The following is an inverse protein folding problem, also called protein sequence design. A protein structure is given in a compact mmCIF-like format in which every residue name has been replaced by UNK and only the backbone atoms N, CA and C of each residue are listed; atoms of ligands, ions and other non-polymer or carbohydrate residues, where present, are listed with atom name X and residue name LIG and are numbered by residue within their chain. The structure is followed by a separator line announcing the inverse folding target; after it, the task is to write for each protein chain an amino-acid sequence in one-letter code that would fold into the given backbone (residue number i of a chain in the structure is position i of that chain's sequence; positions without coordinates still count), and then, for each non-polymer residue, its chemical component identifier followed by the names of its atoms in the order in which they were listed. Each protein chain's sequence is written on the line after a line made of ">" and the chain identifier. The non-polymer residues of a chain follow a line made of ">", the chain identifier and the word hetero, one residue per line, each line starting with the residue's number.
data_IF_486907933983
#
_entry.id   IF_486907933983
#
_cell.length_a   1.000
_cell.length_b   1.000
_cell.length_c   1.000
_cell.angle_alpha   90.00
_cell.angle_beta   90.00
_cell.angle_gamma   90.00
#
_symmetry.space_group_name_H-M   'P 1'
#
loop_
_entity.id
_entity.type
_entity.pdbx_description
1 polymer ?
#
# COMPACT_ATOMS: atom_id res chain seq x y z
N UNK A 1 53.05 20.86 3.81
CA UNK A 1 52.75 19.46 4.30
C UNK A 1 51.71 19.84 3.34
N UNK A 2 52.13 19.37 1.76
CA UNK A 2 50.58 19.83 0.55
C UNK A 2 50.01 18.14 0.58
N UNK A 3 48.70 18.38 0.35
CA UNK A 3 47.44 17.43 0.60
C UNK A 3 47.67 17.00 -0.88
N UNK A 4 47.46 16.13 -0.68
CA UNK A 4 47.24 15.56 -2.60
C UNK A 4 45.70 15.17 -2.67
N UNK A 5 45.81 15.27 -4.24
CA UNK A 5 44.25 15.70 -5.01
C UNK A 5 43.90 14.31 -4.78
N UNK A 6 42.53 14.15 -4.85
CA UNK A 6 41.73 12.68 -4.57
C UNK A 6 41.73 12.42 -5.84
N UNK A 7 41.69 11.09 -6.43
CA UNK A 7 41.85 10.53 -7.54
C UNK A 7 40.50 10.68 -7.86
N UNK A 8 40.68 11.47 -9.15
CA UNK A 8 39.13 11.82 -10.50
C UNK A 8 38.05 10.37 -10.43
N UNK A 9 37.08 9.97 -9.84
CA UNK A 9 36.33 9.18 -10.11
C UNK A 9 35.76 9.01 -11.42
N UNK A 10 36.37 7.97 -12.23
CA UNK A 10 35.60 8.24 -13.47
C UNK A 10 34.29 7.82 -13.76
N UNK A 11 33.31 8.80 -14.06
CA UNK A 11 32.17 8.43 -14.25
C UNK A 11 31.64 6.91 -14.52
N UNK A 12 30.78 6.63 -14.09
CA UNK A 12 29.92 5.59 -14.48
C UNK A 12 29.79 5.37 -15.75
N UNK A 13 30.14 4.06 -16.56
CA UNK A 13 29.40 4.44 -18.20
C UNK A 13 27.83 4.55 -18.15
N UNK A 14 27.27 5.33 -18.62
CA UNK A 14 25.59 5.59 -18.91
C UNK A 14 25.01 3.96 -19.23
N UNK A 15 23.75 3.71 -18.11
CA UNK A 15 23.28 2.66 -18.22
C UNK A 15 22.20 2.79 -19.46
N UNK A 16 22.11 1.56 -20.32
CA UNK A 16 21.50 1.80 -21.69
C UNK A 16 19.82 1.75 -21.07
N UNK A 17 19.29 2.49 -21.51
CA UNK A 17 17.95 1.89 -21.55
C UNK A 17 17.26 1.43 -21.71
N UNK A 18 16.46 0.56 -20.45
CA UNK A 18 15.94 -0.70 -20.39
C UNK A 18 14.92 -0.85 -21.68
N UNK A 19 15.04 -2.05 -22.02
CA UNK A 19 13.86 -2.50 -23.51
C UNK A 19 12.45 -2.20 -23.04
N UNK A 20 11.99 -1.51 -23.95
CA UNK A 20 10.99 -1.38 -24.19
C UNK A 20 9.36 -2.17 -24.87
N UNK A 21 8.07 -1.96 -24.91
CA UNK A 21 7.44 -2.55 -25.80
C UNK A 21 6.68 -4.01 -24.99
N UNK A 22 5.74 -4.85 -25.78
CA UNK A 22 5.11 -5.52 -25.40
C UNK A 22 5.75 -6.44 -25.32
N UNK A 23 6.75 -7.12 -26.29
CA UNK A 23 7.76 -8.33 -25.54
C UNK A 23 8.17 -8.08 -24.42
N UNK A 24 9.44 -6.69 -24.29
CA UNK A 24 9.97 -6.74 -23.25
C UNK A 24 9.01 -6.66 -22.01
N UNK A 25 8.26 -6.25 -21.97
CA UNK A 25 7.33 -5.82 -20.67
C UNK A 25 6.94 -7.38 -19.90
N UNK A 26 6.83 -8.36 -20.93
CA UNK A 26 6.24 -9.61 -20.96
C UNK A 26 7.83 -10.33 -20.31
N UNK A 27 8.99 -10.37 -20.75
CA UNK A 27 10.23 -10.94 -20.31
C UNK A 27 10.24 -10.26 -18.97
N UNK A 28 10.48 -8.94 -18.83
CA UNK A 28 10.40 -8.24 -17.33
C UNK A 28 9.82 -8.80 -16.84
N UNK A 29 8.39 -9.40 -16.98
CA UNK A 29 7.41 -10.10 -15.71
C UNK A 29 8.02 -11.36 -14.98
N UNK A 30 8.80 -11.94 -16.23
CA UNK A 30 9.30 -13.42 -16.42
C UNK A 30 10.38 -13.65 -15.55
N UNK A 31 11.30 -12.49 -15.84
CA UNK A 31 12.06 -12.09 -14.86
C UNK A 31 11.87 -12.36 -13.25
N UNK A 32 10.72 -10.77 -13.07
CA UNK A 32 10.69 -10.78 -11.72
C UNK A 32 9.76 -12.28 -11.16
N UNK A 33 9.02 -12.82 -11.74
CA UNK A 33 8.49 -14.26 -11.04
C UNK A 33 9.50 -14.87 -10.88
N UNK A 34 10.15 -15.38 -11.76
CA UNK A 34 11.55 -16.47 -11.39
C UNK A 34 12.38 -15.48 -10.32
N UNK A 35 12.95 -14.40 -10.35
CA UNK A 35 13.73 -14.50 -9.14
C UNK A 35 13.62 -14.09 -7.42
N UNK A 36 11.20 -13.64 -7.84
CA UNK A 36 10.61 -13.92 -6.62
C UNK A 36 10.99 -15.25 -5.99
N UNK A 37 10.66 -16.19 -6.87
CA UNK A 37 10.76 -18.07 -6.70
C UNK A 37 12.00 -18.25 -6.18
N UNK A 38 12.91 -17.65 -7.04
CA UNK A 38 14.58 -17.95 -6.19
C UNK A 38 14.90 -17.57 -5.00
N UNK A 39 14.63 -16.23 -4.77
CA UNK A 39 15.18 -15.47 -3.59
C UNK A 39 13.97 -15.89 -2.39
N UNK A 40 12.90 -16.42 -2.51
CA UNK A 40 12.22 -16.90 -1.34
C UNK A 40 12.58 -18.50 -1.20
N UNK A 41 13.65 -19.01 -2.08
CA UNK A 41 13.42 -20.33 -1.85
C UNK A 41 15.17 -20.99 -1.75
N UNK A 42 15.96 -19.73 -2.06
CA UNK A 42 17.26 -19.62 -2.05
C UNK A 42 17.81 -18.86 -1.17
N UNK A 43 16.88 -17.68 -0.93
CA UNK A 43 17.45 -16.71 -0.37
C UNK A 43 17.99 -15.72 -1.16
N UNK A 44 18.20 -14.34 -0.72
CA UNK A 44 19.27 -13.42 -1.32
C UNK A 44 20.19 -13.66 -2.41
N UNK A 45 20.66 -14.83 -1.66
CA UNK A 45 22.48 -15.38 -3.12
C UNK A 45 22.66 -16.05 -3.85
N UNK A 46 21.24 -16.03 -4.06
CA UNK A 46 21.19 -16.49 -5.76
C UNK A 46 21.95 -15.83 -6.40
N UNK A 47 22.15 -16.88 -7.71
CA UNK A 47 22.94 -16.14 -8.87
C UNK A 47 22.19 -15.61 -9.92
N UNK A 48 22.38 -14.63 -10.76
CA UNK A 48 21.86 -13.85 -12.04
C UNK A 48 21.61 -15.19 -12.89
N UNK A 49 22.47 -16.51 -13.06
CA UNK A 49 22.62 -17.14 -14.32
C UNK A 49 21.48 -18.66 -13.76
N UNK A 50 21.33 -18.20 -12.49
CA UNK A 50 19.99 -19.23 -11.72
C UNK A 50 18.25 -18.14 -12.23
N UNK A 51 18.61 -17.22 -11.76
CA UNK A 51 17.67 -16.44 -12.14
C UNK A 51 17.33 -16.33 -13.55
N UNK A 52 18.19 -16.41 -14.64
CA UNK A 52 18.26 -16.24 -16.19
C UNK A 52 17.55 -17.32 -16.66
N UNK A 53 18.12 -18.87 -16.30
CA UNK A 53 17.50 -20.14 -16.93
C UNK A 53 16.01 -20.76 -16.12
N UNK A 54 15.84 -19.91 -14.78
CA UNK A 54 14.67 -20.05 -14.70
C UNK A 54 13.49 -19.21 -14.97
N UNK A 55 13.69 -18.24 -15.73
CA UNK A 55 13.19 -17.49 -16.27
C UNK A 55 13.40 -17.27 -18.16
N UNK A 56 13.63 -18.44 -18.41
CA UNK A 56 13.97 -18.64 -19.94
C UNK A 56 14.75 -17.96 -20.34
N UNK A 57 15.61 -17.04 -19.96
CA UNK A 57 15.59 -15.76 -21.08
C UNK A 57 17.81 -15.70 -20.78
N UNK A 58 18.79 -15.18 -21.36
CA UNK A 58 19.95 -15.48 -21.39
C UNK A 58 19.99 -14.49 -19.99
N UNK A 59 21.64 -14.37 -19.22
CA UNK A 59 21.86 -13.26 -18.02
C UNK A 59 22.19 -12.32 -18.71
N UNK A 60 22.46 -11.91 -19.88
CA UNK A 60 22.83 -10.53 -20.89
C UNK A 60 21.00 -9.97 -20.59
N UNK A 61 19.90 -11.19 -20.95
CA UNK A 61 18.98 -10.54 -20.88
C UNK A 61 18.63 -9.60 -19.71
N UNK A 62 18.73 -10.09 -18.35
CA UNK A 62 18.38 -10.09 -16.98
C UNK A 62 18.93 -8.76 -17.19
N UNK A 63 20.43 -8.08 -17.18
CA UNK A 63 21.07 -7.06 -17.19
C UNK A 63 20.72 -6.10 -17.50
N UNK A 64 20.23 -6.08 -18.94
CA UNK A 64 19.37 -5.10 -19.72
C UNK A 64 18.59 -5.11 -18.95
N UNK A 65 17.55 -5.28 -18.64
CA UNK A 65 15.96 -5.26 -17.83
C UNK A 65 16.37 -4.54 -16.59
N UNK A 66 17.42 -4.89 -15.65
CA UNK A 66 17.51 -4.68 -14.03
C UNK A 66 19.00 -3.88 -13.72
N UNK A 67 19.90 -4.24 -14.71
CA UNK A 67 21.14 -3.85 -14.36
C UNK A 67 21.87 -4.27 -12.93
N UNK A 68 21.21 -4.33 -12.24
CA UNK A 68 21.82 -5.16 -10.92
C UNK A 68 20.84 -6.27 -10.04
N UNK A 69 21.27 -6.83 -9.15
CA UNK A 69 20.61 -7.91 -8.61
C UNK A 69 19.98 -7.12 -7.36
N UNK A 70 20.22 -6.12 -6.61
CA UNK A 70 19.80 -4.92 -6.12
C UNK A 70 18.25 -4.91 -6.77
N UNK A 71 18.40 -4.06 -8.01
CA UNK A 71 17.45 -3.42 -8.98
C UNK A 71 16.29 -4.87 -9.51
N UNK A 72 16.68 -5.61 -9.41
CA UNK A 72 16.17 -6.90 -9.49
C UNK A 72 14.98 -7.61 -8.35
N UNK A 73 15.94 -7.11 -7.15
CA UNK A 73 15.26 -7.58 -5.95
C UNK A 73 14.28 -6.39 -5.72
N UNK A 74 14.63 -4.97 -5.70
CA UNK A 74 13.56 -3.30 -5.60
C UNK A 74 12.48 -4.36 -6.68
N UNK A 75 13.01 -4.60 -7.96
CA UNK A 75 11.55 -4.66 -9.05
C UNK A 75 10.45 -5.99 -7.92
N UNK A 76 11.30 -6.86 -7.44
CA UNK A 76 10.32 -8.46 -7.24
C UNK A 76 9.64 -7.71 -5.62
N UNK A 77 10.07 -6.87 -4.91
CA UNK A 77 9.36 -6.32 -3.27
C UNK A 77 8.62 -4.89 -4.20
N UNK A 78 8.91 -4.28 -5.22
CA UNK A 78 7.29 -3.32 -5.23
C UNK A 78 6.89 -3.84 -6.37
N UNK A 79 7.01 -5.28 -6.61
CA UNK A 79 5.54 -6.08 -7.29
C UNK A 79 4.60 -6.87 -6.04
N UNK A 80 5.27 -7.47 -5.39
CA UNK A 80 5.06 -8.18 -4.35
C UNK A 80 4.48 -7.59 -3.04
N UNK A 81 4.60 -6.62 -2.89
CA UNK A 81 3.96 -5.39 -1.70
C UNK A 81 2.51 -4.68 -2.18
N UNK A 82 2.95 -4.24 -3.80
CA UNK A 82 1.71 -3.58 -4.29
C UNK A 82 0.71 -4.49 -4.58
N UNK A 83 0.72 -5.88 -4.84
CA UNK A 83 -0.34 -6.70 -5.39
C UNK A 83 -1.99 -6.87 -4.19
N UNK A 84 -1.52 -6.80 -2.88
CA UNK A 84 -2.35 -7.01 -2.01
C UNK A 84 -3.49 -5.35 -2.40
N UNK A 85 -2.98 -4.47 -2.55
CA UNK A 85 -3.26 -3.38 -2.38
C UNK A 85 -3.75 -2.38 -4.04
N UNK A 86 -3.16 -2.91 -5.08
CA UNK A 86 -3.60 -2.79 -6.15
C UNK A 86 -4.81 -2.99 -6.92
N UNK A 87 -5.38 -4.15 -6.30
CA UNK A 87 -6.45 -4.88 -7.15
C UNK A 87 -7.30 -4.06 -6.49
N UNK A 88 -7.62 -2.81 -5.23
CA UNK A 88 -8.61 -2.01 -4.96
C UNK A 88 -8.23 -0.76 -5.49
N UNK A 89 -7.84 -0.45 -6.98
CA UNK A 89 -7.60 0.94 -7.53
C UNK A 89 -7.95 0.80 -8.98
N UNK A 90 -8.08 -0.28 -9.85
CA UNK A 90 -8.16 -0.76 -11.31
C UNK A 90 -9.59 -1.09 -11.62
N UNK A 91 -10.90 -0.97 -10.61
CA UNK A 91 -12.32 -0.70 -10.96
C UNK A 91 -12.39 0.47 -11.92
N UNK A 92 -12.19 0.33 -13.20
CA UNK A 92 -12.08 1.38 -14.16
C UNK A 92 -11.40 2.01 -15.21
N UNK A 93 -10.94 1.25 -16.50
CA UNK A 93 -10.66 1.28 -17.72
C UNK A 93 -11.34 0.22 -18.40
N UNK A 94 -12.28 0.61 -18.96
CA UNK A 94 -12.87 -0.50 -20.12
C UNK A 94 -12.61 0.43 -21.34
N UNK A 95 -11.72 -0.33 -22.22
CA UNK A 95 -11.26 0.34 -23.33
C UNK A 95 -12.30 0.03 -24.69
N UNK A 96 -12.69 0.77 -24.99
CA UNK A 96 -13.37 0.45 -26.23
C UNK A 96 -13.15 -0.17 -27.81
N UNK A 97 -13.92 -0.85 -27.56
CA UNK A 97 -14.43 -1.85 -28.64
C UNK A 97 -14.45 -3.36 -28.59
N UNK A 98 -15.85 -3.73 -28.32
CA UNK A 98 -15.49 -5.05 -28.66
C UNK A 98 -17.97 -5.52 -29.22
N UNK A 99 -17.72 -5.62 -30.28
CA UNK A 99 -19.15 -5.70 -30.63
C UNK A 99 -19.34 -6.90 -29.88
N UNK A 100 -21.26 -6.60 -29.80
CA UNK A 100 -22.37 -7.44 -29.16
C UNK A 100 -22.80 -8.30 -30.64
N UNK A 101 -22.61 -10.12 -30.34
CA UNK A 101 -23.19 -10.67 -30.64
C UNK A 101 -24.48 -11.41 -30.07
N UNK A 102 -25.95 -11.49 -30.40
CA UNK A 102 -27.15 -11.64 -29.70
C UNK A 102 -27.36 -13.53 -29.56
N UNK A 103 -27.81 -13.77 -28.61
CA UNK A 103 -28.40 -15.11 -28.11
C UNK A 103 -27.91 -15.57 -27.35
N UNK A 104 -28.92 -15.95 -26.40
CA UNK A 104 -28.87 -17.12 -25.47
C UNK A 104 -29.93 -16.54 -24.21
N UNK A 105 -31.03 -17.63 -24.23
CA UNK A 105 -32.10 -17.05 -23.44
C UNK A 105 -32.09 -17.99 -21.91
N UNK A 106 -32.47 -17.11 -20.54
CA UNK A 106 -33.17 -17.33 -19.60
C UNK A 106 -32.84 -18.80 -19.17
N UNK A 107 -32.85 -18.43 -17.43
CA UNK A 107 -32.81 -19.23 -16.37
C UNK A 107 -32.89 -18.72 -15.20
N UNK A 108 -33.84 -18.38 -14.57
CA UNK A 108 -33.50 -18.20 -13.48
C UNK A 108 -32.90 -19.01 -11.69
N UNK A 109 -32.02 -18.28 -11.23
CA UNK A 109 -31.82 -18.53 -9.87
C UNK A 109 -30.03 -19.10 -9.68
N UNK A 110 -29.63 -18.17 -8.67
CA UNK A 110 -28.72 -18.14 -8.39
C UNK A 110 -27.76 -16.94 -7.90
N UNK A 111 -28.14 -16.33 -7.10
CA UNK A 111 -27.02 -15.11 -6.47
C UNK A 111 -25.98 -15.98 -6.61
N UNK A 112 -25.45 -15.68 -7.13
CA UNK A 112 -23.59 -15.88 -7.11
C UNK A 112 -22.74 -14.87 -6.37
N UNK A 113 -22.98 -15.25 -5.62
CA UNK A 113 -21.59 -14.14 -4.61
C UNK A 113 -20.45 -13.91 -5.30
N UNK A 114 -20.99 -12.53 -5.35
CA UNK A 114 -19.31 -11.90 -6.31
C UNK A 114 -18.16 -12.19 -5.28
N UNK A 115 -16.81 -12.75 -5.48
CA UNK A 115 -16.06 -12.82 -4.66
C UNK A 115 -15.64 -11.50 -4.15
N UNK A 116 -15.82 -10.96 -3.01
CA UNK A 116 -15.61 -10.25 -1.90
C UNK A 116 -14.15 -10.45 -2.33
N UNK A 117 -13.56 -9.44 -2.74
CA UNK A 117 -12.33 -8.56 -2.86
C UNK A 117 -11.82 -8.10 -1.45
N UNK A 118 -10.97 -9.19 -1.15
CA UNK A 118 -10.29 -8.72 0.27
C UNK A 118 -9.42 -7.87 0.31
N UNK A 119 -9.48 -6.77 -0.65
CA UNK A 119 -9.09 -5.60 -0.80
C UNK A 119 -9.70 -4.14 -0.36
N UNK A 120 -9.12 -3.56 0.49
CA UNK A 120 -9.80 -2.71 0.95
C UNK A 120 -10.42 -1.52 -0.19
N UNK A 121 -11.71 -1.16 0.01
CA UNK A 121 -12.52 -0.50 -1.12
C UNK A 121 -12.32 1.01 -0.66
N UNK A 122 -11.29 1.57 -0.94
CA UNK A 122 -10.52 2.97 -0.84
C UNK A 122 -11.53 4.18 -1.62
N UNK A 123 -12.47 3.94 -2.47
CA UNK A 123 -13.61 4.74 -3.02
C UNK A 123 -14.68 4.58 -1.89
N UNK A 124 -15.28 3.24 -1.29
CA UNK A 124 -15.90 4.13 -0.29
C UNK A 124 -15.10 4.87 0.71
N UNK A 125 -14.72 5.01 1.28
CA UNK A 125 -13.40 5.83 2.10
C UNK A 125 -13.63 7.14 1.43
N UNK A 126 -13.42 7.50 0.49
CA UNK A 126 -13.04 8.81 -0.33
C UNK A 126 -15.10 9.56 -0.23
N UNK A 127 -15.59 8.52 -1.20
CA UNK A 127 -17.35 8.66 -1.14
C UNK A 127 -18.01 8.87 0.32
N UNK A 128 -17.39 8.89 1.58
CA UNK A 128 -18.42 8.80 2.93
C UNK A 128 -18.52 10.10 3.20
N UNK A 129 -19.83 10.25 3.51
CA UNK A 129 -20.68 11.55 3.17
C UNK A 129 -20.87 11.82 5.10
N UNK A 130 -20.19 12.04 5.57
CA UNK A 130 -20.01 12.39 7.15
C UNK A 130 -19.23 11.50 8.15
N UNK A 131 -19.01 11.90 9.68
CA UNK A 131 -18.26 11.61 10.34
C UNK A 131 -18.86 10.05 10.74
N UNK A 132 -19.86 9.68 10.42
CA UNK A 132 -19.98 8.16 11.21
C UNK A 132 -19.70 7.10 9.76
N UNK A 133 -20.17 7.79 8.45
CA UNK A 133 -19.92 7.73 7.17
C UNK A 133 -18.46 7.02 7.07
N UNK A 134 -17.82 7.95 7.70
CA UNK A 134 -16.12 7.75 7.74
C UNK A 134 -15.54 6.93 8.59
N UNK A 135 -16.31 7.03 9.93
CA UNK A 135 -15.62 6.03 10.92
C UNK A 135 -15.73 4.48 10.36
N UNK A 136 -16.99 4.18 9.44
CA UNK A 136 -17.83 3.09 9.32
C UNK A 136 -16.15 2.70 7.98
N UNK A 137 -16.36 3.33 6.83
CA UNK A 137 -15.19 2.75 6.04
C UNK A 137 -13.99 2.93 6.10
N UNK A 138 -13.49 3.60 7.21
CA UNK A 138 -12.24 3.63 8.20
C UNK A 138 -12.12 1.91 8.73
N UNK A 139 -13.11 1.59 9.70
CA UNK A 139 -13.07 0.43 9.92
C UNK A 139 -13.69 -0.96 8.58
N UNK A 140 -13.97 -0.76 7.97
CA UNK A 140 -14.08 -1.77 7.35
C UNK A 140 -12.95 -2.16 6.34
N UNK A 141 -12.19 -1.05 6.36
CA UNK A 141 -10.78 -0.96 5.61
C UNK A 141 -9.65 -1.43 6.47
N UNK A 142 -9.87 -1.20 7.75
CA UNK A 142 -8.88 -1.74 8.59
C UNK A 142 -9.00 -3.20 7.88
N UNK A 143 -10.40 -3.84 8.56
CA UNK A 143 -10.46 -5.34 8.81
C UNK A 143 -10.02 -5.95 7.30
N UNK A 144 -10.00 -5.15 6.31
CA UNK A 144 -9.83 -5.53 5.15
C UNK A 144 -8.38 -6.02 4.50
N UNK A 145 -7.89 -4.52 5.13
CA UNK A 145 -6.39 -5.55 5.34
C UNK A 145 -5.94 -6.03 6.00
N UNK A 146 -6.23 -5.97 7.68
CA UNK A 146 -6.11 -7.44 7.98
C UNK A 146 -6.29 -8.80 7.12
N UNK A 147 -7.37 -9.04 7.27
CA UNK A 147 -7.77 -9.84 6.05
C UNK A 147 -6.84 -10.11 4.87
N UNK A 148 -6.45 -9.32 3.86
CA UNK A 148 -5.55 -9.32 2.87
C UNK A 148 -3.88 -9.23 3.61
N UNK A 149 -3.29 -9.44 4.59
CA UNK A 149 -1.96 -9.26 5.25
C UNK A 149 -2.34 -10.82 5.72
N UNK A 150 -3.34 -11.31 6.51
CA UNK A 150 -3.73 -12.97 6.71
C UNK A 150 -3.15 -13.79 5.18
N UNK A 151 -3.69 -13.72 4.31
CA UNK A 151 -3.70 -14.16 3.10
C UNK A 151 -2.44 -13.92 2.21
N UNK A 152 -1.33 -12.86 2.54
CA UNK A 152 -0.35 -12.79 1.66
C UNK A 152 0.80 -13.11 2.12
N UNK A 153 0.82 -14.52 1.84
CA UNK A 153 1.74 -15.16 2.30
C UNK A 153 2.89 -15.28 1.93
N UNK A 154 2.84 -14.67 0.53
CA UNK A 154 4.34 -14.04 -0.39
C UNK A 154 4.92 -12.97 0.37
N UNK A 155 4.23 -11.71 0.15
CA UNK A 155 4.26 -10.53 0.79
C UNK A 155 5.44 -11.11 2.36
N UNK A 156 4.72 -11.93 3.60
CA UNK A 156 5.28 -12.40 4.65
C UNK A 156 6.63 -12.81 4.32
N UNK A 157 6.46 -13.74 3.27
CA UNK A 157 7.70 -14.42 3.35
C UNK A 157 8.73 -13.52 2.99
N UNK A 158 8.73 -12.25 1.74
CA UNK A 158 9.62 -11.23 1.46
C UNK A 158 9.99 -10.30 2.71
N UNK A 159 9.06 -10.00 3.76
CA UNK A 159 9.92 -9.27 4.78
C UNK A 159 10.45 -10.19 5.78
N UNK A 160 10.23 -11.45 5.68
CA UNK A 160 10.67 -12.20 6.58
C UNK A 160 12.55 -12.06 5.99
N UNK A 161 12.38 -12.64 4.26
CA UNK A 161 14.13 -12.65 3.69
C UNK A 161 14.91 -11.06 3.59
N UNK A 162 14.26 -10.10 3.53
CA UNK A 162 14.65 -8.69 3.95
C UNK A 162 15.09 -8.61 5.46
N UNK A 163 14.43 -8.95 6.34
CA UNK A 163 14.63 -8.69 7.69
C UNK A 163 15.89 -10.04 8.45
N UNK A 164 16.02 -11.15 7.82
CA UNK A 164 17.13 -11.72 7.94
C UNK A 164 18.02 -11.73 7.09
N UNK A 165 17.96 -11.11 5.79
CA UNK A 165 19.03 -10.81 4.88
C UNK A 165 19.82 -9.38 5.04
N UNK A 166 19.14 -8.07 6.02
CA UNK A 166 19.13 -6.99 5.40
C UNK A 166 20.79 -6.92 6.34
N UNK A 167 21.46 -7.31 7.12
CA UNK A 167 22.87 -7.28 7.70
C UNK A 167 23.65 -8.07 6.46
N UNK A 168 23.22 -8.87 5.62
CA UNK A 168 24.50 -9.04 4.86
C UNK A 168 24.14 -8.73 3.76
N UNK A 169 23.38 -7.83 3.39
CA UNK A 169 22.98 -7.33 1.89
C UNK A 169 22.06 -5.99 2.44
N UNK A 170 22.75 -4.60 2.83
CA UNK A 170 22.24 -3.53 3.58
C UNK A 170 21.21 -2.63 2.40
N UNK A 171 21.44 -2.95 0.86
CA UNK A 171 20.70 -3.00 -0.08
C UNK A 171 19.41 -3.11 0.13
N UNK A 172 19.07 -4.35 0.26
CA UNK A 172 17.72 -4.56 0.53
C UNK A 172 17.01 -3.59 1.80
N UNK A 173 17.30 -3.49 2.36
CA UNK A 173 16.70 -2.61 3.22
C UNK A 173 16.55 -0.94 2.81
N UNK A 174 17.43 -1.07 1.75
CA UNK A 174 17.19 0.47 0.97
C UNK A 174 15.84 0.23 -0.38
N UNK A 175 16.36 -0.59 -0.88
CA UNK A 175 14.94 -1.41 -1.39
C UNK A 175 13.42 -1.02 -0.88
N UNK A 176 13.82 -2.22 0.33
CA UNK A 176 12.48 -2.06 1.42
C UNK A 176 11.98 -0.69 1.77
N UNK A 177 12.77 0.13 2.00
CA UNK A 177 12.66 1.73 2.26
C UNK A 177 11.90 2.94 1.26
N UNK A 178 12.37 2.32 -0.11
CA UNK A 178 12.14 3.10 -1.32
C UNK A 178 10.54 2.06 -1.98
N UNK A 179 10.02 0.79 -1.52
CA UNK A 179 8.80 -0.03 -2.19
C UNK A 179 8.31 -0.31 -0.70
N UNK A 180 8.60 -0.33 0.24
CA UNK A 180 7.97 -0.37 1.36
C UNK A 180 6.48 -0.24 1.68
N UNK A 181 5.61 -0.50 2.54
CA UNK A 181 4.33 -0.60 2.88
C UNK A 181 4.50 0.96 3.93
N UNK A 182 5.46 1.47 4.50
CA UNK A 182 5.53 2.66 5.36
C UNK A 182 5.79 4.04 3.92
N UNK A 183 6.44 3.50 3.14
CA UNK A 183 6.37 4.89 2.36
C UNK A 183 5.80 5.46 1.40
N UNK A 184 4.75 4.74 0.62
CA UNK A 184 4.26 5.51 -0.16
C UNK A 184 2.75 3.92 -0.93
N UNK A 185 1.73 4.01 -0.22
CA UNK A 185 0.51 3.73 -0.81
C UNK A 185 -0.19 4.78 -1.58
N UNK A 186 0.48 5.34 -2.51
CA UNK A 186 -0.23 6.84 -3.22
C UNK A 186 -1.95 6.72 -3.04
N UNK A 187 -2.72 5.56 -3.10
CA UNK A 187 -3.94 5.12 -3.06
C UNK A 187 -4.44 6.09 -1.75
N UNK A 188 -4.37 5.72 -0.62
CA UNK A 188 -4.01 5.94 0.59
C UNK A 188 -3.83 7.19 1.06
N UNK A 189 -3.00 7.76 0.44
CA UNK A 189 -2.34 9.18 0.69
C UNK A 189 -3.47 10.07 0.21
N UNK A 190 -3.84 9.87 -1.27
CA UNK A 190 -4.89 10.30 -2.46
C UNK A 190 -6.06 10.45 -1.59
N UNK A 191 -6.53 9.24 -0.70
CA UNK A 191 -8.09 8.85 -0.16
C UNK A 191 -7.74 9.55 1.10
N UNK A 192 -6.85 10.29 1.76
CA UNK A 192 -6.88 11.20 3.10
C UNK A 192 -6.81 12.25 2.56
N UNK A 193 -6.12 12.66 1.65
CA UNK A 193 -5.93 14.23 0.94
C UNK A 193 -7.06 14.55 0.16
N UNK A 194 -7.97 13.56 0.03
CA UNK A 194 -9.36 14.05 -0.57
C UNK A 194 -10.63 13.97 0.60
N UNK A 195 -10.05 13.47 1.61
CA UNK A 195 -10.91 14.01 2.85
C UNK A 195 -10.79 15.11 3.94
N UNK A 196 -9.53 15.75 3.67
CA UNK A 196 -8.88 16.39 3.84
C UNK A 196 -9.34 17.74 3.23
N UNK A 197 -9.14 17.91 1.75
CA UNK A 197 -10.00 18.81 0.86
C UNK A 197 -11.28 18.87 1.05
N UNK A 198 -12.46 18.14 1.66
CA UNK A 198 -13.54 17.97 1.51
C UNK A 198 -13.97 18.33 3.09
N UNK A 199 -13.02 18.80 3.82
CA UNK A 199 -13.47 19.02 5.50
C UNK A 199 -13.23 18.30 6.40
N UNK A 200 -13.52 17.08 5.98
CA UNK A 200 -13.86 15.97 6.88
C UNK A 200 -13.03 15.29 7.78
N UNK A 201 -11.30 15.76 7.11
CA UNK A 201 -10.18 15.66 8.00
C UNK A 201 -9.51 16.56 8.08
N UNK A 202 -8.96 17.49 9.13
CA UNK A 202 -8.23 18.26 9.85
C UNK A 202 -6.82 17.49 9.48
N UNK A 203 -5.64 17.46 8.32
CA UNK A 203 -4.41 16.46 8.09
C UNK A 203 -3.34 18.02 7.79
N UNK A 204 -2.75 18.22 8.93
CA UNK A 204 -1.33 18.77 8.85
C UNK A 204 -0.52 18.83 8.05
N UNK A 205 0.45 17.27 7.95
CA UNK A 205 0.86 16.63 7.87
C UNK A 205 0.38 15.23 7.11
N UNK A 206 0.32 15.29 6.20
CA UNK A 206 -0.47 13.84 5.63
C UNK A 206 0.31 12.74 5.16
N UNK A 207 1.97 12.73 5.19
CA UNK A 207 3.29 11.52 5.09
C UNK A 207 2.74 11.14 6.86
N UNK A 208 2.64 12.03 7.87
CA UNK A 208 2.77 12.01 8.78
C UNK A 208 1.39 10.98 9.28
N UNK A 209 -0.21 11.74 8.85
CA UNK A 209 -1.43 10.81 9.00
C UNK A 209 -1.18 9.38 8.55
N UNK A 210 -0.29 9.22 6.99
CA UNK A 210 -0.55 8.18 6.49
C UNK A 210 0.22 7.10 7.47
N UNK A 211 1.30 7.27 8.12
CA UNK A 211 2.20 6.34 8.47
C UNK A 211 1.44 5.94 9.86
N UNK A 212 1.02 6.96 11.29
CA UNK A 212 -0.02 6.78 11.98
C UNK A 212 -0.83 6.04 11.84
N UNK A 213 -1.62 6.15 10.63
CA UNK A 213 -3.10 4.99 9.85
C UNK A 213 -2.22 3.50 10.03
N UNK A 214 -1.55 3.42 9.16
CA UNK A 214 -0.90 1.97 9.37
C UNK A 214 -0.66 1.25 10.36
N UNK A 215 0.24 2.47 11.34
CA UNK A 215 0.62 2.35 12.86
C UNK A 215 -0.20 1.61 13.58
N UNK A 216 -1.89 2.30 13.47
CA UNK A 216 -2.84 1.73 14.15
C UNK A 216 -3.58 0.43 13.66
N UNK A 217 -3.57 0.29 12.19
CA UNK A 217 -4.29 -0.81 11.92
C UNK A 217 -4.01 -2.00 10.93
N UNK A 218 -2.33 -1.47 10.57
CA UNK A 218 -1.71 -2.42 9.96
C UNK A 218 -0.59 -3.44 10.61
N UNK A 219 0.72 -2.39 10.59
CA UNK A 219 1.85 -2.94 11.60
C UNK A 219 1.40 -3.83 12.76
N UNK A 220 0.93 -3.47 14.13
CA UNK A 220 0.31 -4.39 14.93
C UNK A 220 0.53 -6.04 14.38
N UNK A 221 -0.40 -6.04 13.24
CA UNK A 221 -0.87 -7.23 12.36
C UNK A 221 0.23 -7.69 11.82
N UNK A 222 0.95 -6.95 11.15
CA UNK A 222 2.44 -7.59 10.19
C UNK A 222 3.31 -7.85 11.31
N UNK A 223 3.57 -6.87 12.84
CA UNK A 223 4.75 -7.09 13.19
C UNK A 223 4.62 -8.56 13.99
N UNK A 224 2.91 -9.20 14.56
CA UNK A 224 2.83 -10.51 15.22
C UNK A 224 2.90 -11.73 13.89
N UNK A 225 2.44 -11.80 13.17
CA UNK A 225 2.87 -12.57 11.38
C UNK A 225 4.22 -12.75 11.34
N UNK A 226 5.42 -11.69 11.40
CA UNK A 226 6.24 -11.69 11.20
C UNK A 226 7.19 -12.98 11.76
N UNK A 227 6.88 -12.82 13.12
CA UNK A 227 7.59 -13.49 14.22
C UNK A 227 6.44 -14.51 14.16
N UNK A 228 5.71 -15.72 13.31
CA UNK A 228 5.53 -16.36 13.40
C UNK A 228 4.18 -16.76 14.10
N UNK A 229 3.80 -15.57 14.72
CA UNK A 229 2.73 -15.78 16.01
C UNK A 229 1.22 -14.90 15.45
N UNK A 230 0.39 -15.07 15.47
CA UNK A 230 -1.01 -14.60 14.92
C UNK A 230 -1.64 -13.44 16.12
N UNK A 231 -2.11 -12.18 15.82
CA UNK A 231 -3.03 -11.68 16.14
C UNK A 231 -4.30 -12.34 16.72
N UNK A 232 -4.87 -12.56 17.58
CA UNK A 232 -6.15 -13.54 17.70
C UNK A 232 -7.08 -12.47 17.19
N UNK A 233 -8.28 -12.99 16.88
CA UNK A 233 -9.52 -11.84 15.99
C UNK A 233 -10.01 -11.23 16.46
N UNK A 234 -10.16 -11.81 17.75
CA UNK A 234 -11.05 -10.58 19.04
C UNK A 234 -9.73 -9.32 19.27
N UNK A 235 -8.35 -9.32 19.32
CA UNK A 235 -7.59 -8.55 19.66
C UNK A 235 -7.33 -7.83 18.56
N UNK A 236 -7.35 -8.18 17.12
CA UNK A 236 -7.87 -7.80 16.02
C UNK A 236 -8.26 -6.40 15.64
N UNK A 237 -9.63 -7.41 15.82
CA UNK A 237 -10.94 -6.41 15.90
C UNK A 237 -10.78 -5.26 17.02
N UNK A 238 -10.11 -5.20 18.19
CA UNK A 238 -10.50 -4.51 18.80
C UNK A 238 -9.38 -3.14 18.37
N UNK A 239 -8.04 -3.49 18.09
CA UNK A 239 -7.27 -2.97 17.53
C UNK A 239 -7.98 -2.01 16.65
N UNK A 240 -8.33 -2.92 15.53
CA UNK A 240 -9.07 -1.60 14.15
C UNK A 240 -10.05 -0.75 15.27
N UNK A 241 -10.85 -1.17 15.47
CA UNK A 241 -12.14 -0.11 16.08
C UNK A 241 -11.22 0.82 16.84
N UNK A 242 -10.31 0.97 17.78
CA UNK A 242 -9.93 1.36 18.98
C UNK A 242 -8.95 2.70 17.86
N UNK A 243 -8.07 1.80 17.14
CA UNK A 243 -7.17 2.70 16.61
C UNK A 243 -8.05 3.70 15.42
N UNK A 244 -9.05 2.77 14.82
CA UNK A 244 -9.77 4.33 13.91
C UNK A 244 -10.55 5.32 15.29
N UNK A 245 -10.40 4.86 15.61
CA UNK A 245 -11.24 6.00 16.92
C UNK A 245 -9.97 7.11 17.87
N UNK A 246 -8.74 6.52 17.59
CA UNK A 246 -7.64 7.26 18.10
C UNK A 246 -7.65 8.35 16.52
N UNK A 247 -7.21 7.75 15.54
CA UNK A 247 -7.09 7.88 14.22
C UNK A 247 -8.26 9.78 14.16
N UNK A 248 -9.13 8.82 14.12
CA UNK A 248 -10.41 10.22 14.00
C UNK A 248 -10.45 11.36 14.98
N UNK A 249 -9.73 10.73 16.30
CA UNK A 249 -9.87 12.05 17.88
C UNK A 249 -8.75 13.21 16.94
N UNK A 250 -7.84 12.24 16.22
CA UNK A 250 -6.35 13.44 16.15
C UNK A 250 -7.06 14.21 15.06
N UNK A 251 -7.92 13.57 13.53
CA UNK A 251 -7.48 14.26 12.80
C UNK A 251 -9.04 14.96 12.35
N UNK A 252 -10.31 14.29 12.80
CA UNK A 252 -11.39 15.06 12.86
C UNK A 252 -11.45 16.66 13.24
N UNK A 253 -11.90 17.55 12.40
CA UNK A 253 -12.21 19.00 12.02
C UNK A 253 -12.49 19.14 13.80
N UNK A 254 -11.89 20.53 14.61
CA UNK A 254 -12.46 20.82 15.47
C UNK A 254 -13.79 21.05 15.26
N UNK A 255 -14.45 20.28 16.25
CA UNK A 255 -16.37 21.17 16.37
C UNK A 255 -15.83 22.41 16.55
N UNK A 256 -16.88 23.12 15.87
CA UNK A 256 -16.72 24.83 15.99
C UNK A 256 -17.52 24.61 17.69
N UNK A 257 -16.88 25.24 18.80
CA UNK A 257 -17.39 25.79 20.02
C UNK A 257 -18.87 26.39 19.59
N UNK A 258 -19.88 25.56 20.44
CA UNK A 258 -21.79 25.55 20.49
C UNK A 258 -21.76 26.90 20.62
N UNK A 259 -22.37 27.86 20.06
CA UNK A 259 -21.95 29.26 20.61
C UNK A 259 -22.82 28.98 22.07
N UNK A 260 -22.04 30.17 23.36
CA UNK A 260 -22.56 29.62 25.03
C UNK A 260 -23.97 30.76 24.71
N UNK A 261 -25.13 30.06 25.20
CA UNK A 261 -26.40 31.04 24.72
C UNK A 261 -26.17 32.15 25.53
N UNK A 262 -25.96 33.45 25.11
CA UNK A 262 -25.59 34.81 25.95
C UNK A 262 -26.95 35.15 27.19
N UNK A 263 -26.43 35.84 28.03
CA UNK A 263 -26.98 35.62 29.36
C UNK A 263 -28.69 36.36 28.93
N UNK A 264 -29.73 35.33 29.48
CA UNK A 264 -31.45 35.82 28.95
C UNK A 264 -31.04 37.24 29.46
N UNK A 265 -31.42 38.61 28.62
CA UNK A 265 -31.98 39.93 28.98
C UNK A 265 -32.81 39.82 29.83
N UNK A 266 -32.04 40.80 30.97
CA UNK A 266 -33.56 40.79 32.40
C UNK A 266 -34.48 41.56 31.89
N UNK A 267 -35.60 41.25 32.40
CA UNK A 267 -36.95 41.83 32.32
C UNK A 267 -36.77 43.31 32.82
N UNK A 268 -37.23 44.06 31.87
CA UNK A 268 -37.45 45.80 31.61
C UNK A 268 -38.32 45.65 32.75
N UNK A 269 -37.65 46.43 33.90
CA UNK A 269 -38.79 47.01 34.58
C UNK A 269 -39.71 48.26 34.71
N UNK A 270 -40.60 48.28 34.07
CA UNK A 270 -41.56 49.38 34.00
C UNK A 270 -42.06 49.86 34.95
N UNK A 271 -41.47 51.19 34.69
CA UNK A 271 -42.18 52.44 35.95
C UNK A 271 -43.94 52.65 36.34
N UNK A 272 -44.03 52.11 37.24
CA UNK A 272 -45.82 52.71 37.49
C UNK A 272 -45.66 54.36 37.86
N UNK A 273 -46.30 54.80 37.16
CA UNK A 273 -47.07 56.62 37.50
C UNK A 273 -48.22 56.23 38.71
#
# INVERSE_FOLDING_TARGET
>A
MDALPAPDAEPAPAAKPAPTGPRAARKRQAIVRAARDLFLREGFGVGMDAIAAEAGVSKVTVYNHFGSKEALFTAVVAGGLDEPLRESGQGGQAGPGGQAGPGGQGGPGGRSGEPRSDAPDLARLIDADGPDALKAALTDAGRAWGRALRADTEGRALRTLVATEVHRFPELGRAWRAHGPAGHHPAVTNALRALADRGLLDIPDLEVAVLQLYSLLVFPQMVFEQHGTELGEELGERLVVDGVEMFLRRYAPATAPTPVPGPAAAPSSTPAS
#
